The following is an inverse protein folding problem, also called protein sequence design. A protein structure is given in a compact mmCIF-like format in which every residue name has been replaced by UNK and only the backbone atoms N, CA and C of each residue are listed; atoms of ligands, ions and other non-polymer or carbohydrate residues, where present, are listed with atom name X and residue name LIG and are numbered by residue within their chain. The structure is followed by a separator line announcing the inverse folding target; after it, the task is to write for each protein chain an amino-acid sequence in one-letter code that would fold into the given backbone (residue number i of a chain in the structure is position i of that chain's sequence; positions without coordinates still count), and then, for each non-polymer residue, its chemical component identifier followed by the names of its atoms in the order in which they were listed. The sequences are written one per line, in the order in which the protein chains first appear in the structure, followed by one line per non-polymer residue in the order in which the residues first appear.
data_IF_135483732127
#
_entry.id   IF_135483732127
#
_cell.length_a   1.000
_cell.length_b   1.000
_cell.length_c   1.000
_cell.angle_alpha   90.00
_cell.angle_beta   90.00
_cell.angle_gamma   90.00
#
_symmetry.space_group_name_H-M   'P 1'
#
loop_
_entity.id
_entity.type
_entity.pdbx_description
1 polymer ?
#
# COMPACT_ATOMS: atom_id res chain seq x y z
N UNK A 1 3.19 -7.96 -43.70
CA UNK A 1 3.39 -9.15 -42.59
C UNK A 1 4.14 -8.61 -41.23
N UNK A 2 3.42 -9.44 -40.37
CA UNK A 2 4.26 -9.15 -38.94
C UNK A 2 5.40 -9.72 -38.81
N UNK A 3 6.32 -9.09 -37.77
CA UNK A 3 8.02 -9.94 -38.41
C UNK A 3 7.46 -11.17 -37.13
N UNK A 4 9.00 -11.82 -37.13
CA UNK A 4 9.35 -12.60 -35.99
C UNK A 4 9.34 -12.69 -34.59
N UNK A 5 8.94 -10.91 -34.48
CA UNK A 5 9.35 -9.90 -32.83
C UNK A 5 7.94 -9.83 -32.88
N UNK A 6 7.03 -9.53 -33.03
CA UNK A 6 5.20 -9.54 -33.18
C UNK A 6 4.85 -10.41 -31.62
N UNK A 7 4.58 -9.86 -31.12
CA UNK A 7 4.45 -10.50 -29.66
C UNK A 7 5.39 -10.68 -28.54
N UNK A 8 6.59 -10.46 -29.17
CA UNK A 8 7.48 -10.54 -27.93
C UNK A 8 8.05 -9.30 -27.18
N UNK A 9 7.21 -8.29 -28.11
CA UNK A 9 7.27 -6.91 -26.71
C UNK A 9 6.48 -7.18 -25.35
N UNK A 10 6.71 -6.27 -24.15
CA UNK A 10 6.16 -6.22 -23.18
C UNK A 10 4.30 -5.68 -23.76
N UNK A 11 3.03 -5.75 -23.45
CA UNK A 11 2.08 -5.33 -24.07
C UNK A 11 2.12 -3.91 -23.22
N UNK A 12 2.38 -3.50 -22.19
CA UNK A 12 2.45 -2.19 -21.50
C UNK A 12 3.54 -1.03 -22.67
N UNK A 13 4.67 -1.80 -23.27
CA UNK A 13 5.64 -0.87 -24.11
C UNK A 13 4.52 -0.86 -25.28
N UNK A 14 3.79 -1.80 -25.79
CA UNK A 14 2.93 -1.88 -27.24
C UNK A 14 1.91 -1.15 -27.05
N UNK A 15 1.18 -0.90 -26.23
CA UNK A 15 -0.01 -0.06 -25.84
C UNK A 15 0.59 1.27 -24.96
N UNK A 16 1.35 1.32 -24.65
CA UNK A 16 2.07 2.89 -23.80
C UNK A 16 1.33 4.53 -24.33
N UNK A 17 1.28 4.38 -25.55
CA UNK A 17 0.48 5.78 -25.93
C UNK A 17 -1.11 6.11 -25.96
N UNK A 18 -2.06 4.62 -25.38
CA UNK A 18 -3.26 4.71 -25.18
C UNK A 18 -3.55 4.82 -23.65
N UNK A 19 -2.51 4.63 -22.89
CA UNK A 19 -2.23 4.86 -21.44
C UNK A 19 -2.69 5.59 -20.75
N UNK A 20 -2.37 6.97 -21.55
CA UNK A 20 -3.10 8.43 -21.09
C UNK A 20 -4.87 8.51 -21.16
N UNK A 21 -5.63 7.26 -21.66
CA UNK A 21 -7.22 7.30 -22.38
C UNK A 21 -7.33 5.83 -21.28
N UNK A 22 -7.13 5.70 -20.45
CA UNK A 22 -7.98 4.60 -19.76
C UNK A 22 -7.76 4.28 -18.10
N UNK A 23 -8.63 4.54 -17.64
CA UNK A 23 -8.40 3.92 -16.23
C UNK A 23 -7.98 3.05 -14.83
N UNK A 24 -8.04 2.05 -15.74
CA UNK A 24 -7.62 0.55 -15.62
C UNK A 24 -6.99 -0.13 -16.36
N UNK A 25 -6.00 -1.24 -16.12
CA UNK A 25 -5.40 -1.79 -17.46
C UNK A 25 -6.02 -3.68 -16.61
N UNK A 26 -5.55 -4.26 -18.40
CA UNK A 26 -5.85 -5.52 -17.71
C UNK A 26 -4.84 -6.35 -18.71
N UNK A 27 -3.61 -6.77 -18.25
CA UNK A 27 -2.50 -6.87 -18.41
C UNK A 27 -2.62 -8.20 -18.20
N UNK A 28 -2.84 -9.70 -18.83
CA UNK A 28 -2.26 -10.99 -17.81
C UNK A 28 -3.52 -12.10 -18.81
N UNK A 29 -3.75 -11.96 -20.33
CA UNK A 29 -3.55 -13.06 -20.87
C UNK A 29 -2.83 -13.65 -21.12
N UNK A 30 -2.05 -15.18 -20.66
CA UNK A 30 -1.27 -15.83 -20.69
C UNK A 30 -0.08 -15.43 -19.93
N UNK A 31 -0.18 -14.61 -19.05
CA UNK A 31 0.77 -14.38 -18.28
C UNK A 31 0.74 -15.67 -16.76
N UNK A 32 1.67 -15.09 -16.40
CA UNK A 32 2.16 -16.41 -14.90
C UNK A 32 2.39 -15.63 -13.41
N UNK A 33 1.48 -16.10 -13.40
CA UNK A 33 0.76 -15.65 -11.73
C UNK A 33 2.30 -16.12 -10.72
N UNK A 34 2.93 -16.89 -10.79
CA UNK A 34 3.69 -17.18 -10.15
C UNK A 34 5.22 -16.69 -10.50
N UNK A 35 5.47 -15.34 -11.33
CA UNK A 35 6.26 -14.95 -11.76
C UNK A 35 7.13 -13.88 -10.55
N UNK A 36 8.18 -13.46 -10.42
CA UNK A 36 8.78 -12.75 -9.05
C UNK A 36 7.84 -11.37 -8.91
N UNK A 37 8.16 -11.16 -7.65
CA UNK A 37 7.38 -9.73 -7.07
C UNK A 37 7.75 -8.13 -7.99
N UNK A 38 9.12 -8.41 -8.48
CA UNK A 38 9.38 -7.31 -9.69
C UNK A 38 8.36 -7.85 -11.05
N UNK A 39 8.49 -8.64 -11.41
CA UNK A 39 7.75 -9.13 -12.89
C UNK A 39 6.18 -8.42 -12.39
N UNK A 40 5.51 -8.77 -10.79
CA UNK A 40 4.02 -8.04 -10.55
C UNK A 40 4.41 -6.82 -10.83
N UNK A 41 5.22 -6.01 -10.49
CA UNK A 41 5.49 -5.03 -10.30
C UNK A 41 5.47 -4.11 -11.62
N UNK A 42 6.35 -4.44 -12.79
CA UNK A 42 6.33 -4.18 -13.91
C UNK A 42 5.63 -4.51 -15.16
N UNK A 43 5.08 -6.02 -15.10
CA UNK A 43 4.60 -5.89 -15.65
C UNK A 43 2.82 -6.55 -15.98
N UNK A 44 2.92 -6.90 -14.72
CA UNK A 44 1.06 -6.71 -14.36
C UNK A 44 0.84 -5.74 -13.54
N UNK A 45 0.93 -5.19 -12.52
CA UNK A 45 0.32 -4.09 -11.96
C UNK A 45 -0.12 -2.83 -12.78
N UNK A 46 0.50 -2.69 -13.64
CA UNK A 46 0.41 -0.87 -14.15
C UNK A 46 1.02 0.44 -13.57
N UNK A 47 1.02 0.06 -12.43
CA UNK A 47 1.46 1.42 -11.01
C UNK A 47 3.06 2.13 -11.83
N UNK A 48 3.98 1.59 -12.66
CA UNK A 48 5.02 2.41 -13.00
C UNK A 48 4.29 3.17 -14.04
N UNK A 49 3.03 3.28 -15.07
CA UNK A 49 2.38 4.31 -16.07
C UNK A 49 1.35 5.31 -15.00
N UNK A 50 1.22 4.60 -13.49
CA UNK A 50 0.23 5.64 -12.55
C UNK A 50 -1.13 5.38 -12.97
N UNK A 51 -1.67 3.57 -13.16
CA UNK A 51 -2.60 2.82 -13.74
C UNK A 51 -2.76 2.07 -12.47
N UNK A 52 -4.30 1.40 -12.42
CA UNK A 52 -4.10 0.06 -11.62
C UNK A 52 -4.25 -1.45 -12.61
N UNK A 53 -3.85 -2.42 -12.86
CA UNK A 53 -3.63 -3.34 -13.60
C UNK A 53 -5.45 -4.31 -12.50
N UNK A 54 -5.61 -5.08 -13.52
CA UNK A 54 -7.03 -6.07 -12.98
C UNK A 54 -6.37 -7.21 -13.21
N UNK A 55 -6.62 -8.38 -12.81
CA UNK A 55 -6.06 -9.70 -12.77
C UNK A 55 -7.46 -10.54 -13.20
N UNK A 56 -6.51 -11.60 -14.65
CA UNK A 56 -7.37 -13.01 -14.84
C UNK A 56 -8.10 -13.24 -14.29
N UNK A 57 -8.82 -14.70 -14.20
CA UNK A 57 -9.31 -16.12 -13.85
C UNK A 57 -8.13 -16.81 -13.06
N UNK A 58 -6.95 -16.82 -13.84
CA UNK A 58 -5.78 -17.49 -12.89
C UNK A 58 -5.20 -16.60 -11.68
N UNK A 59 -5.36 -15.48 -11.87
CA UNK A 59 -4.52 -14.72 -10.89
C UNK A 59 -5.16 -14.97 -9.37
N UNK A 60 -3.79 -14.28 -8.53
CA UNK A 60 -3.72 -14.34 -7.11
C UNK A 60 -3.88 -13.07 -6.40
N UNK A 61 -5.13 -13.51 -5.41
CA UNK A 61 -5.53 -11.81 -4.69
C UNK A 61 -4.93 -11.49 -3.83
N UNK A 62 -4.25 -12.21 -3.08
CA UNK A 62 -3.01 -11.75 -2.39
C UNK A 62 -1.77 -11.49 -3.36
N UNK A 63 -1.29 -12.35 -3.69
CA UNK A 63 -0.52 -11.07 -4.29
C UNK A 63 -0.90 -9.98 -5.15
N UNK A 64 -2.30 -9.85 -5.94
CA UNK A 64 -2.47 -8.51 -6.33
C UNK A 64 -3.18 -7.71 -5.58
N UNK A 65 -3.31 -8.17 -4.15
CA UNK A 65 -4.00 -7.07 -3.35
C UNK A 65 -1.97 -6.20 -2.91
N UNK A 66 -1.09 -6.70 -2.80
CA UNK A 66 0.48 -6.04 -2.65
C UNK A 66 0.85 -4.70 -3.83
N UNK A 67 -0.12 -4.84 -4.83
CA UNK A 67 -0.35 -3.67 -5.90
C UNK A 67 -1.48 -3.02 -6.36
N UNK A 68 -2.82 -3.01 -5.00
CA UNK A 68 -3.83 -2.35 -5.68
C UNK A 68 -4.74 -3.04 -6.48
N UNK A 69 -4.55 -4.43 -6.60
CA UNK A 69 -4.80 -5.08 -7.96
C UNK A 69 -6.13 -6.23 -7.27
N UNK A 70 -7.92 -6.25 -7.74
CA UNK A 70 -8.47 -7.59 -7.51
C UNK A 70 -8.26 -8.02 -9.18
N UNK A 71 -9.04 -9.37 -8.77
CA UNK A 71 -9.57 -9.90 -10.22
C UNK A 71 -10.66 -9.22 -10.75
N UNK A 72 -10.98 -9.27 -12.03
CA UNK A 72 -11.84 -8.81 -13.06
C UNK A 72 -13.14 -9.54 -12.77
N UNK A 73 -14.16 -9.24 -12.28
CA UNK A 73 -15.51 -9.95 -12.37
C UNK A 73 -15.91 -10.60 -13.69
N UNK A 74 -16.87 -11.69 -14.09
CA UNK A 74 -16.77 -13.05 -15.08
C UNK A 74 -15.05 -13.35 -15.35
N UNK A 75 -14.41 -14.56 -14.52
CA UNK A 75 -13.50 -14.94 -14.25
C UNK A 75 -12.88 -15.19 -12.94
N UNK A 76 -12.84 -14.60 -11.79
CA UNK A 76 -13.14 -14.65 -10.39
C UNK A 76 -14.07 -13.78 -10.12
N UNK A 77 -14.58 -14.29 -8.78
CA UNK A 77 -15.29 -13.14 -7.70
C UNK A 77 -14.23 -12.18 -6.76
N UNK A 78 -13.98 -11.30 -7.17
CA UNK A 78 -13.47 -9.93 -6.76
C UNK A 78 -14.50 -9.32 -5.56
N UNK A 79 -15.52 -9.72 -5.26
CA UNK A 79 -16.36 -9.19 -4.31
C UNK A 79 -16.21 -8.87 -2.62
N UNK A 80 -15.36 -10.05 -2.16
CA UNK A 80 -14.95 -10.07 -0.56
C UNK A 80 -13.14 -8.93 -0.80
N UNK A 81 -12.93 -8.85 -1.53
CA UNK A 81 -12.16 -7.54 -1.76
C UNK A 81 -12.43 -5.96 -2.18
N UNK A 82 -13.66 -5.76 -2.67
CA UNK A 82 -14.27 -4.87 -3.01
C UNK A 82 -15.04 -4.35 -2.20
N UNK A 83 -15.51 -5.51 -1.06
CA UNK A 83 -16.25 -4.88 0.28
C UNK A 83 -15.11 -4.40 1.40
N UNK A 84 -14.06 -5.17 1.50
CA UNK A 84 -13.03 -4.89 2.60
C UNK A 84 -12.13 -3.36 1.88
N UNK A 85 -12.29 -3.20 1.00
CA UNK A 85 -12.28 -1.59 0.33
C UNK A 85 -12.99 -0.89 0.83
N UNK A 86 -14.47 -0.89 0.96
CA UNK A 86 -15.88 0.25 1.12
C UNK A 86 -15.65 0.44 2.20
N UNK A 87 -15.07 -1.10 3.67
CA UNK A 87 -15.26 -1.38 5.27
C UNK A 87 -14.05 -0.33 5.14
N UNK A 88 -12.90 -0.87 4.93
CA UNK A 88 -12.03 0.32 5.08
C UNK A 88 -12.06 1.61 4.70
N UNK A 89 -12.28 1.86 3.54
CA UNK A 89 -12.39 3.83 2.80
C UNK A 89 -11.00 3.42 2.31
N UNK A 90 -10.87 2.53 1.08
CA UNK A 90 -9.21 2.82 0.27
C UNK A 90 -9.21 3.65 -0.39
N UNK A 91 -10.71 4.33 -0.92
CA UNK A 91 -10.26 5.34 -1.40
C UNK A 91 -9.87 6.57 -1.06
N UNK A 92 -9.65 6.66 0.20
CA UNK A 92 -8.94 7.90 1.18
C UNK A 92 -7.54 7.16 1.40
N UNK A 93 -6.77 6.45 0.96
CA UNK A 93 -6.12 5.79 1.45
C UNK A 93 -4.94 6.15 0.56
N UNK A 94 -3.78 6.18 1.10
CA UNK A 94 -2.42 6.57 0.74
C UNK A 94 -2.09 4.90 0.07
N UNK A 95 -1.40 4.44 -0.74
CA UNK A 95 -0.79 3.17 -1.55
C UNK A 95 0.61 3.32 -0.61
N UNK A 96 0.97 2.54 -0.08
CA UNK A 96 3.05 2.42 0.09
C UNK A 96 3.07 1.14 0.16
N UNK A 97 3.72 1.48 -1.25
CA UNK A 97 3.96 -0.46 -1.39
C UNK A 97 5.83 -0.69 -1.32
N UNK A 98 6.20 -2.13 -0.85
CA UNK A 98 7.62 -2.60 -0.40
C UNK A 98 8.47 -2.11 -1.02
N UNK A 99 8.34 -1.91 -2.19
CA UNK A 99 9.50 -1.21 -3.32
C UNK A 99 9.61 0.42 -3.05
N UNK A 100 9.03 1.10 -1.55
CA UNK A 100 9.44 2.34 -1.62
C UNK A 100 11.13 2.52 -0.24
N UNK A 101 11.02 3.72 -0.72
CA UNK A 101 12.98 3.27 0.20
C UNK A 101 12.55 3.27 1.75
N UNK A 102 11.06 3.68 2.17
CA UNK A 102 10.93 3.73 3.64
C UNK A 102 9.53 3.00 3.88
N UNK A 103 9.37 2.04 3.70
CA UNK A 103 7.69 1.26 3.41
C UNK A 103 7.43 1.22 5.59
N UNK A 104 6.25 1.52 5.96
CA UNK A 104 5.66 1.69 6.92
C UNK A 104 5.39 0.62 7.29
N UNK A 105 5.79 -0.70 7.00
CA UNK A 105 5.67 -2.02 7.33
C UNK A 105 6.75 -2.84 6.81
N UNK A 106 7.37 -3.76 7.44
CA UNK A 106 8.01 -4.50 7.04
C UNK A 106 8.21 -6.37 7.31
N UNK A 107 8.14 -7.40 6.31
CA UNK A 107 8.31 -8.43 7.27
C UNK A 107 9.81 -9.49 7.62
N UNK A 108 10.17 -9.35 8.39
CA UNK A 108 11.15 -10.23 8.69
C UNK A 108 11.12 -11.47 9.82
N UNK A 109 12.31 -11.99 9.45
CA UNK A 109 12.39 -13.68 9.73
C UNK A 109 13.26 -14.53 8.92
N UNK A 110 13.63 -15.56 9.65
CA UNK A 110 14.49 -16.82 8.49
C UNK A 110 13.30 -17.26 7.24
N UNK A 111 13.67 -17.45 6.49
CA UNK A 111 13.00 -17.52 4.92
C UNK A 111 12.08 -16.47 4.49
N UNK A 112 11.68 -15.37 4.90
CA UNK A 112 10.73 -14.50 4.42
C UNK A 112 11.26 -13.23 3.70
N UNK A 113 12.43 -14.05 2.76
CA UNK A 113 12.88 -13.02 2.33
C UNK A 113 11.96 -12.81 0.74
N UNK A 114 11.06 -13.52 0.24
CA UNK A 114 9.86 -13.26 -0.96
C UNK A 114 8.61 -13.09 -0.27
N UNK A 115 8.39 -12.72 1.02
CA UNK A 115 7.57 -12.49 1.69
C UNK A 115 7.06 -10.77 1.64
N UNK A 116 5.93 -10.12 0.99
CA UNK A 116 5.94 -8.70 0.56
C UNK A 116 4.74 -8.10 1.07
N UNK A 117 4.64 -7.22 2.13
CA UNK A 117 3.88 -5.69 2.32
C UNK A 117 3.60 -5.13 1.58
N UNK A 118 2.52 -4.54 1.32
CA UNK A 118 1.97 -2.70 1.01
C UNK A 118 1.21 -2.47 1.97
N UNK A 119 1.34 -1.19 2.35
CA UNK A 119 0.22 -0.27 3.34
C UNK A 119 -0.18 0.61 2.84
N UNK A 120 -2.01 0.75 2.92
CA UNK A 120 -2.71 1.28 2.25
C UNK A 120 -3.10 2.53 3.76
N UNK A 121 -2.84 3.60 3.82
CA UNK A 121 -2.50 4.25 4.84
C UNK A 121 -3.47 5.26 4.54
N UNK A 122 -4.53 5.53 5.98
CA UNK A 122 -5.45 6.71 6.57
C UNK A 122 -4.47 7.11 7.85
N UNK A 123 -3.97 8.32 7.02
CA UNK A 123 -2.90 8.95 8.35
C UNK A 123 -3.53 9.06 10.01
N UNK A 124 -3.03 8.58 10.59
CA UNK A 124 -3.64 9.22 11.89
C UNK A 124 -5.01 8.27 12.06
N UNK A 125 -5.30 6.87 11.89
CA UNK A 125 -6.87 6.58 11.94
C UNK A 125 -6.82 4.82 11.50
N UNK A 126 -6.16 4.42 10.45
CA UNK A 126 -6.17 3.49 10.45
C UNK A 126 -4.71 2.68 9.02
N UNK A 127 -4.86 1.41 8.85
CA UNK A 127 -3.79 0.95 7.94
C UNK A 127 -4.41 -0.41 7.81
N UNK A 128 -5.06 -0.53 6.09
CA UNK A 128 -4.70 -1.80 5.69
C UNK A 128 -3.42 -2.31 4.82
N UNK A 129 -2.76 -3.76 5.33
CA UNK A 129 -1.52 -3.82 5.59
C UNK A 129 -2.22 -5.56 3.96
N UNK A 130 -1.45 -5.22 3.10
CA UNK A 130 -1.87 -6.48 2.42
C UNK A 130 0.10 -7.47 2.48
N UNK A 131 -0.42 -8.87 2.78
CA UNK A 131 0.97 -9.37 2.75
C UNK A 131 0.65 -10.56 1.82
N UNK A 132 1.87 -10.90 1.05
CA UNK A 132 1.33 -11.97 0.02
C UNK A 132 3.20 -12.57 -0.22
N UNK A 133 3.25 -14.42 -0.31
CA UNK A 133 4.11 -14.64 -0.44
C UNK A 133 4.41 -15.34 -1.54
N UNK A 134 5.93 -15.46 -2.36
CA UNK A 134 6.17 -15.74 -3.12
C UNK A 134 7.25 -16.99 -3.04
N UNK A 135 7.53 -16.91 -1.49
CA UNK A 135 8.28 -18.76 -1.33
C UNK A 135 7.50 -19.84 -1.34
N UNK A 136 8.13 -20.57 -1.83
CA UNK A 136 7.61 -22.03 -2.52
C UNK A 136 6.93 -22.92 -1.21
N UNK A 137 7.65 -22.65 0.03
CA UNK A 137 7.34 -23.23 1.16
C UNK A 137 6.56 -22.05 2.28
N UNK A 138 5.60 -22.71 3.39
CA UNK A 138 4.97 -21.93 4.02
C UNK A 138 6.53 -21.46 5.19
N UNK A 139 5.94 -19.99 5.42
CA UNK A 139 6.88 -19.35 6.18
C UNK A 139 6.76 -18.80 7.32
N UNK A 140 7.60 -18.13 8.36
CA UNK A 140 6.83 -17.85 9.49
C UNK A 140 7.62 -16.41 9.36
N UNK A 141 6.86 -15.28 9.60
CA UNK A 141 7.35 -13.39 9.52
C UNK A 141 6.72 -12.98 10.64
N UNK A 142 7.45 -12.53 11.26
CA UNK A 142 7.53 -11.12 11.75
C UNK A 142 6.94 -9.88 11.29
N UNK A 143 5.79 -9.20 11.56
CA UNK A 143 5.65 -7.96 11.15
C UNK A 143 5.86 -6.96 11.95
N UNK A 144 6.66 -5.75 11.17
CA UNK A 144 6.89 -4.79 11.98
C UNK A 144 6.62 -3.70 11.66
N UNK A 145 5.98 -2.70 13.04
CA UNK A 145 5.21 -1.46 12.37
C UNK A 145 6.03 -0.19 12.31
N UNK A 146 6.19 1.06 11.75
CA UNK A 146 6.61 2.04 12.18
C UNK A 146 5.34 3.13 12.28
N UNK A 147 4.75 3.14 13.39
CA UNK A 147 3.37 3.94 14.01
C UNK A 147 3.98 5.57 13.66
N UNK A 148 5.28 6.16 13.90
CA UNK A 148 5.34 7.29 13.02
C UNK A 148 5.07 7.94 12.00
N UNK A 149 5.30 6.93 10.93
CA UNK A 149 4.99 7.16 9.68
C UNK A 149 3.47 6.86 9.53
N UNK A 150 2.79 6.27 9.94
CA UNK A 150 1.08 5.47 10.39
C UNK A 150 0.58 6.71 10.79
N UNK A 151 0.93 7.76 11.72
CA UNK A 151 0.26 8.37 12.91
C UNK A 151 -0.85 7.59 13.90
N UNK A 152 -0.18 6.60 13.70
CA UNK A 152 -1.06 5.70 14.75
C UNK A 152 -0.79 5.84 16.48
N UNK A 153 -1.43 6.06 17.61
CA UNK A 153 -0.58 5.55 18.30
C UNK A 153 -0.50 3.90 18.86
N UNK A 154 0.39 3.54 19.47
CA UNK A 154 1.28 2.38 19.34
C UNK A 154 0.41 1.59 20.54
N UNK A 155 0.00 2.60 21.55
CA UNK A 155 -0.93 2.31 22.92
C UNK A 155 -2.71 1.94 22.43
N UNK A 156 -3.09 2.24 21.45
CA UNK A 156 -4.32 2.37 20.68
C UNK A 156 -5.04 1.34 19.74
N UNK A 157 -3.17 0.79 19.39
CA UNK A 157 -3.47 0.15 18.05
C UNK A 157 -4.37 -1.12 18.74
N UNK A 158 -4.99 -1.43 17.39
CA UNK A 158 -5.95 -3.18 17.50
C UNK A 158 -5.15 -3.76 16.04
N UNK A 159 -4.29 -4.88 15.83
CA UNK A 159 -4.47 -5.43 14.69
C UNK A 159 -5.29 -6.38 14.60
N UNK A 160 -6.05 -6.94 13.68
CA UNK A 160 -7.20 -7.72 13.13
C UNK A 160 -7.23 -8.42 11.67
N UNK A 161 -6.91 -9.47 11.22
CA UNK A 161 -7.84 -10.17 10.32
C UNK A 161 -9.23 -9.99 9.89
N UNK A 162 -9.83 -9.09 9.10
CA UNK A 162 -10.62 -9.46 8.90
C UNK A 162 -11.40 -10.66 8.30
N UNK A 163 -12.64 -11.23 8.18
CA UNK A 163 -13.32 -12.28 7.62
C UNK A 163 -13.31 -12.20 5.79
N UNK A 164 -12.68 -12.61 5.32
CA UNK A 164 -13.02 -13.08 3.94
C UNK A 164 -13.39 -13.90 3.20
N UNK A 165 -14.65 -13.96 2.51
CA UNK A 165 -15.51 -15.32 2.31
C UNK A 165 -15.49 -15.29 0.91
N UNK A 166 -14.46 -16.21 -0.32
CA UNK A 166 -14.36 -15.88 -1.57
C UNK A 166 -13.93 -17.18 -2.33
N UNK A 167 -13.96 -17.74 -3.62
CA UNK A 167 -13.18 -18.64 -3.95
C UNK A 167 -11.58 -18.56 -4.11
N UNK A 168 -11.16 -17.31 -4.18
CA UNK A 168 -10.02 -16.95 -4.48
C UNK A 168 -9.29 -16.39 -3.61
N UNK A 169 -10.33 -15.98 -2.48
CA UNK A 169 -9.63 -15.28 -1.42
C UNK A 169 -10.30 -15.69 -0.44
N UNK A 170 -9.57 -16.26 0.94
CA UNK A 170 -10.24 -16.67 2.28
C UNK A 170 -9.57 -16.96 3.41
N UNK A 171 -10.32 -16.07 4.25
CA UNK A 171 -9.49 -15.62 5.63
C UNK A 171 -10.14 -15.73 6.88
N UNK A 172 -9.64 -16.74 7.68
CA UNK A 172 -10.36 -16.31 8.95
C UNK A 172 -10.24 -14.93 9.69
N UNK A 173 -11.75 -14.26 10.62
CA UNK A 173 -11.81 -13.60 11.10
C UNK A 173 -10.45 -14.03 12.47
N UNK A 174 -9.56 -12.86 12.79
CA UNK A 174 -8.32 -13.04 13.87
C UNK A 174 -8.31 -11.64 14.17
N UNK A 175 -7.86 -11.38 15.83
CA UNK A 175 -7.32 -10.52 16.80
C UNK A 175 -6.28 -11.19 17.02
N UNK A 176 -4.98 -9.73 16.70
CA UNK A 176 -3.71 -10.40 16.96
C UNK A 176 -3.38 -9.39 18.43
N UNK A 177 -2.98 -9.81 19.11
CA UNK A 177 -2.48 -8.99 20.30
C UNK A 177 -0.95 -8.80 19.84
N UNK A 178 -0.45 -7.89 19.64
CA UNK A 178 0.45 -6.71 19.43
C UNK A 178 1.70 -6.93 20.75
N UNK A 179 3.09 -7.52 19.91
CA UNK A 179 4.75 -8.39 20.87
C UNK A 179 5.30 -6.81 20.36
N UNK A 180 5.19 -6.30 21.88
CA UNK A 180 5.92 -4.78 22.05
C UNK A 180 5.53 -3.53 21.56
N UNK A 181 6.25 -2.75 21.52
CA UNK A 181 5.91 -1.40 20.65
C UNK A 181 5.07 -1.58 19.61
N UNK A 182 6.33 -1.98 18.46
CA UNK A 182 6.04 -2.37 17.48
C UNK A 182 6.12 -3.56 15.91
N UNK A 183 5.62 -4.76 17.38
CA UNK A 183 5.50 -5.78 16.22
C UNK A 183 3.90 -6.32 16.13
N UNK A 184 3.41 -6.88 14.78
CA UNK A 184 2.84 -8.06 15.04
C UNK A 184 3.27 -9.41 15.84
N UNK A 185 2.49 -10.29 16.35
CA UNK A 185 2.59 -11.75 16.43
C UNK A 185 3.33 -12.42 15.54
N UNK A 186 4.10 -13.38 15.55
CA UNK A 186 4.95 -14.41 14.29
C UNK A 186 3.85 -14.50 13.71
N UNK A 187 3.45 -14.12 12.34
CA UNK A 187 2.38 -14.77 11.41
C UNK A 187 2.92 -16.03 10.21
N UNK A 188 1.87 -17.02 10.15
CA UNK A 188 2.12 -17.90 9.47
C UNK A 188 1.52 -17.76 7.82
N UNK A 189 2.39 -17.44 7.21
CA UNK A 189 1.82 -17.38 5.53
C UNK A 189 2.69 -18.15 4.83
N UNK A 190 1.05 -19.38 4.36
CA UNK A 190 0.99 -20.03 3.71
C UNK A 190 2.03 -19.48 1.85
N UNK A 191 2.50 -20.73 1.40
CA UNK A 191 2.75 -20.42 -0.17
C UNK A 191 1.76 -19.90 -0.75
N UNK A 192 2.14 -19.01 -1.60
CA UNK A 192 1.32 -18.27 -2.96
C UNK A 192 -0.19 -17.99 -2.06
N UNK A 193 0.16 -17.76 -0.65
CA UNK A 193 -0.94 -16.91 0.17
C UNK A 193 -0.47 -16.08 0.65
N UNK A 194 -1.27 -15.26 1.76
CA UNK A 194 -1.23 -13.97 2.62
C UNK A 194 -1.93 -13.30 3.73
N UNK A 195 -1.97 -12.53 3.86
CA UNK A 195 -2.80 -11.90 4.93
C UNK A 195 -3.42 -10.89 4.46
N UNK A 196 -4.46 -10.25 4.67
CA UNK A 196 -5.23 -8.76 5.18
C UNK A 196 -5.53 -8.44 6.33
N UNK A 197 -4.37 -6.88 6.59
CA UNK A 197 -4.80 -7.25 8.37
C UNK A 197 -4.72 -5.47 8.17
N UNK A 198 -5.87 -5.46 8.95
CA UNK A 198 -6.23 -3.87 9.19
C UNK A 198 -5.69 -3.29 10.81
N UNK A 199 -4.52 -2.52 10.50
CA UNK A 199 -4.33 -1.54 11.87
C UNK A 199 -4.97 -0.30 11.94
N UNK A 200 -5.93 -0.66 13.29
CA UNK A 200 -6.60 0.34 13.80
C UNK A 200 -5.97 1.54 14.82
N UNK A 201 -5.97 2.23 14.90
CA UNK A 201 -5.78 3.25 16.32
C UNK A 201 -6.10 4.58 16.26
N UNK A 202 -6.46 5.43 17.55
CA UNK A 202 -6.64 6.99 17.31
C UNK A 202 -5.44 7.62 16.86
N UNK A 203 -5.37 8.79 16.31
CA UNK A 203 -4.60 9.92 16.22
C UNK A 203 -3.64 9.96 17.26
N UNK A 204 -2.36 9.90 16.88
CA UNK A 204 -1.40 10.60 18.14
C UNK A 204 -1.42 12.25 18.08
N UNK A 205 -1.08 12.34 19.32
CA UNK A 205 -0.80 13.76 20.03
C UNK A 205 0.10 13.93 18.90
N UNK A 206 0.22 14.83 17.76
CA UNK A 206 1.85 15.39 17.19
C UNK A 206 2.02 16.27 18.07
N UNK A 207 3.34 15.84 18.57
CA UNK A 207 4.18 17.07 19.25
C UNK A 207 4.36 17.94 18.18
N UNK A 208 3.56 19.55 18.02
CA UNK A 208 4.40 20.56 18.08
C UNK A 208 5.75 20.75 18.28
N UNK A 209 7.00 20.90 17.29
CA UNK A 209 7.93 20.63 17.66
C UNK A 209 7.98 23.05 17.60
N UNK A 210 8.47 22.88 19.11
CA UNK A 210 8.61 24.39 19.66
C UNK A 210 9.56 24.94 18.68
N UNK A 211 8.68 26.05 18.13
CA UNK A 211 9.29 26.80 16.98
C UNK A 211 10.41 27.44 17.72
N UNK A 212 11.60 27.47 18.14
CA UNK A 212 12.46 28.67 18.85
C UNK A 212 12.40 29.72 17.78
N UNK A 213 11.90 30.64 17.87
CA UNK A 213 12.15 31.72 17.26
C UNK A 213 13.26 32.91 17.40
N UNK A 214 14.20 33.00 16.47
CA UNK A 214 15.27 34.23 16.77
C UNK A 214 14.49 35.34 16.32
N UNK A 215 14.52 36.52 17.18
CA UNK A 215 13.74 37.71 16.78
C UNK A 215 14.63 38.44 15.70
N UNK A 216 13.56 38.66 15.18
CA UNK A 216 13.81 39.60 14.29
C UNK A 216 12.51 40.86 13.62
N UNK A 217 12.73 42.14 13.25
CA UNK A 217 11.53 43.33 13.29
C UNK A 217 10.79 43.52 11.78
N UNK A 218 9.45 44.00 12.47
CA UNK A 218 8.49 44.59 11.63
C UNK A 218 8.90 44.91 9.90
N UNK A 219 7.89 44.67 9.29
CA UNK A 219 7.90 45.88 7.93
C UNK A 219 6.68 44.94 7.36
N UNK A 220 5.22 45.67 7.27
CA UNK A 220 4.37 46.10 6.35
C UNK A 220 3.75 45.68 4.77
N UNK A 221 2.45 45.46 5.28
CA UNK A 221 1.26 45.80 4.32
C UNK A 221 1.02 45.35 3.01
N UNK A 222 0.36 43.93 2.66
CA UNK A 222 -0.91 44.50 1.33
C UNK A 222 -1.46 43.70 0.34
N UNK A 223 -2.67 43.40 0.73
CA UNK A 223 -3.45 43.18 -0.72
C UNK A 223 -3.91 41.46 -1.39
N UNK A 224 -4.56 41.22 -0.49
CA UNK A 224 -6.11 40.54 -1.29
C UNK A 224 -5.90 40.20 -2.73
N UNK A 225 -6.19 38.66 -2.76
CA UNK A 225 -6.45 37.65 -3.92
C UNK A 225 -7.38 35.91 -3.23
N UNK A 226 -8.87 35.92 -3.74
CA UNK A 226 -9.39 34.91 -3.26
C UNK A 226 -8.96 33.95 -4.18
N UNK A 227 -8.22 32.47 -3.55
CA UNK A 227 -8.55 31.16 -4.70
C UNK A 227 -9.64 30.65 -4.12
N UNK A 228 -10.24 29.38 -4.95
CA UNK A 228 -11.29 28.34 -4.96
C UNK A 228 -10.97 27.67 -3.63
N UNK A 229 -12.07 27.14 -3.35
CA UNK A 229 -12.52 26.39 -2.38
C UNK A 229 -11.66 25.11 -2.34
N UNK A 230 -10.98 24.39 -2.57
CA UNK A 230 -10.51 22.95 -2.13
C UNK A 230 -10.31 22.66 -0.91
N UNK A 231 -10.43 21.64 -0.45
CA UNK A 231 -10.28 21.56 1.30
C UNK A 231 -8.97 21.61 1.44
N UNK A 232 -8.10 22.13 3.03
CA UNK A 232 -6.70 22.52 2.36
C UNK A 232 -6.30 21.42 3.36
N UNK A 233 -6.97 20.79 4.33
CA UNK A 233 -6.93 20.07 5.48
C UNK A 233 -6.06 18.77 5.11
N UNK A 234 -6.04 17.74 4.27
CA UNK A 234 -5.81 16.56 3.82
C UNK A 234 -4.30 16.80 3.53
N UNK A 235 -4.05 17.18 2.25
CA UNK A 235 -2.94 17.21 1.71
C UNK A 235 -1.70 17.93 1.86
N UNK A 236 -2.53 19.02 2.99
CA UNK A 236 -1.33 19.54 4.01
C UNK A 236 -0.85 18.81 4.85
N UNK A 237 -1.49 17.99 5.53
CA UNK A 237 -1.62 17.07 6.44
C UNK A 237 -0.78 16.14 6.12
N UNK A 238 -0.98 15.70 4.45
CA UNK A 238 -0.16 14.17 4.41
C UNK A 238 1.40 14.80 3.72
N UNK A 239 1.69 16.15 3.26
CA UNK A 239 3.38 16.55 2.97
C UNK A 239 3.63 16.91 4.56
N UNK A 240 2.94 16.97 5.44
CA UNK A 240 3.32 17.12 6.99
C UNK A 240 3.62 15.99 7.56
N UNK A 241 3.34 15.33 7.52
CA UNK A 241 3.71 13.81 7.85
C UNK A 241 4.94 13.41 7.07
N UNK A 242 4.96 13.01 6.13
CA UNK A 242 6.07 12.89 4.96
C UNK A 242 7.42 14.03 5.38
N UNK A 243 6.78 15.26 5.89
CA UNK A 243 8.37 15.91 6.04
C UNK A 243 8.69 15.84 7.23
N UNK A 244 8.34 15.52 8.47
CA UNK A 244 8.26 15.16 10.10
C UNK A 244 8.86 13.88 9.85
N UNK A 245 8.41 12.93 9.07
CA UNK A 245 9.57 11.64 8.93
C UNK A 245 10.51 11.51 8.45
N UNK A 246 10.84 12.69 7.15
CA UNK A 246 11.90 12.54 7.02
C UNK A 246 12.76 13.22 7.57
N UNK A 247 12.42 14.42 8.61
CA UNK A 247 12.88 15.04 9.03
C UNK A 247 13.74 14.37 10.35
N UNK A 248 13.11 13.38 10.92
CA UNK A 248 13.21 12.07 11.89
C UNK A 248 14.15 11.57 11.89
N UNK A 249 14.58 11.35 10.38
CA UNK A 249 15.53 10.31 10.30
C UNK A 249 16.45 11.04 9.42
N UNK A 250 16.95 12.29 9.68
CA UNK A 250 17.96 12.97 9.06
C UNK A 250 18.34 12.96 7.68
N UNK A 251 17.38 12.93 6.93
CA UNK A 251 17.75 13.48 5.34
C UNK A 251 17.86 14.35 5.24
N UNK A 252 18.64 14.66 3.93
CA UNK A 252 19.51 16.04 3.85
C UNK A 252 18.72 16.78 2.72
N UNK A 253 17.85 16.20 1.97
CA UNK A 253 16.67 16.91 0.85
C UNK A 253 15.30 16.77 0.68
N UNK A 254 14.78 17.45 2.03
CA UNK A 254 13.34 17.71 2.30
C UNK A 254 13.21 19.23 2.35
N UNK A 255 13.01 19.26 0.83
CA UNK A 255 11.98 20.32 0.42
C UNK A 255 10.21 20.13 -0.26
#
# INVERSE_FOLDING_TARGET
MLTDQYGKVSPALQFMHLLAYVDTLWFGEGYDYNESPEYWLVEVSGLPFGLMGDMMREGNAWRGMVYGMSSRFRGADPSPIWDLWDVFGIENATMIGYWQPDPPTALTGEGCGEVRATTYVRYGRSALIAIASWEHEPVSCRLAFDYTSLGIRPSLAKLRAPHLRGGHVGQAAADFALEGPNYAPTLHVPSGRGWLLMLEGGAGEMVEAEHDQPGGREGREGRGGRGPLGVPGEAAHAAAARRQACRARGGAHCQ
#
